data_IF_060670801164
#
_entry.id   IF_060670801164
#
_cell.length_a   1.000
_cell.length_b   1.000
_cell.length_c   1.000
_cell.angle_alpha   90.00
_cell.angle_beta   90.00
_cell.angle_gamma   90.00
#
_symmetry.space_group_name_H-M   'P 1'
#
loop_
_entity.id
_entity.type
_entity.pdbx_description
1 polymer ?
#
# COMPACT_ATOMS: atom_id res chain seq x y z
N UNK A 1 8.09 15.21 0.42
CA UNK A 1 8.31 13.73 -0.38
C UNK A 1 8.15 12.74 0.24
N UNK A 2 6.82 12.63 0.23
CA UNK A 2 6.72 10.92 0.82
C UNK A 2 7.64 9.78 0.71
N UNK A 3 7.69 8.46 1.25
CA UNK A 3 8.85 7.66 0.89
C UNK A 3 7.98 6.61 -0.34
N UNK A 4 7.19 6.91 -1.03
CA UNK A 4 6.60 6.29 -2.31
C UNK A 4 7.24 7.10 -3.52
N UNK A 5 7.00 8.69 -3.17
CA UNK A 5 7.52 9.41 -4.08
C UNK A 5 9.30 9.39 -3.96
N UNK A 6 9.78 8.90 -3.27
CA UNK A 6 11.43 9.14 -2.94
C UNK A 6 11.65 7.81 -3.70
N UNK A 7 11.27 6.19 -3.25
CA UNK A 7 11.36 5.68 -4.14
C UNK A 7 11.20 5.59 -5.63
N UNK A 8 9.97 5.81 -6.07
CA UNK A 8 9.95 6.52 -8.06
C UNK A 8 11.35 7.48 -7.89
N UNK A 9 11.68 8.00 -7.22
CA UNK A 9 12.99 9.10 -7.60
C UNK A 9 13.52 8.28 -7.88
N UNK A 10 14.11 7.52 -7.43
CA UNK A 10 15.59 6.62 -7.05
C UNK A 10 15.66 5.98 -8.22
N UNK A 11 14.41 5.56 -8.73
CA UNK A 11 14.15 4.05 -9.91
C UNK A 11 13.97 5.12 -11.06
N UNK A 12 13.74 6.53 -11.16
CA UNK A 12 14.16 7.05 -12.20
C UNK A 12 15.48 7.78 -12.40
N UNK A 13 16.24 7.96 -11.46
CA UNK A 13 17.39 8.12 -11.57
C UNK A 13 18.28 6.99 -12.25
N UNK A 14 17.76 5.75 -11.36
CA UNK A 14 18.66 4.78 -11.77
C UNK A 14 18.36 4.53 -12.78
N UNK A 15 17.26 4.73 -13.79
CA UNK A 15 17.31 4.06 -15.52
C UNK A 15 17.57 5.48 -16.69
N UNK A 16 18.40 6.81 -15.69
CA UNK A 16 18.72 7.74 -16.51
C UNK A 16 20.28 7.77 -16.14
N UNK A 17 20.89 6.27 -15.66
CA UNK A 17 22.12 6.83 -15.09
C UNK A 17 22.66 7.77 -14.35
N UNK A 18 21.99 8.44 -13.45
CA UNK A 18 22.02 9.43 -12.33
C UNK A 18 22.25 8.75 -10.82
N UNK A 19 21.75 7.59 -10.47
CA UNK A 19 22.21 6.87 -9.53
C UNK A 19 23.77 6.46 -9.26
N UNK A 20 24.50 6.14 -9.98
CA UNK A 20 25.76 5.32 -9.84
C UNK A 20 26.41 6.47 -10.80
N UNK A 21 27.73 7.28 -10.41
CA UNK A 21 28.73 7.38 -10.85
C UNK A 21 29.27 6.59 -12.62
N UNK A 22 29.60 6.73 -13.73
CA UNK A 22 29.35 6.14 -15.03
C UNK A 22 31.02 6.27 -14.76
N UNK A 23 31.56 5.09 -15.42
CA UNK A 23 32.63 4.55 -16.24
C UNK A 23 33.11 5.14 -16.72
N UNK A 24 34.07 5.19 -17.67
CA UNK A 24 34.60 5.55 -19.45
C UNK A 24 35.05 4.13 -19.59
N UNK A 25 35.91 3.02 -18.56
CA UNK A 25 36.58 2.14 -19.04
C UNK A 25 35.24 0.88 -19.20
N UNK A 26 34.13 0.80 -19.03
CA UNK A 26 32.93 -0.11 -18.94
C UNK A 26 32.80 -0.24 -20.60
N UNK A 27 32.89 -1.01 -20.79
CA UNK A 27 32.06 -2.28 -22.29
C UNK A 27 30.82 -1.43 -22.60
N UNK A 28 30.85 -0.47 -23.65
CA UNK A 28 29.64 0.31 -23.52
C UNK A 28 28.51 -0.86 -24.19
N UNK A 29 27.25 -0.17 -23.84
CA UNK A 29 26.11 -1.13 -24.03
C UNK A 29 25.87 -1.33 -24.99
N UNK A 30 26.30 -0.58 -26.31
CA UNK A 30 26.40 -1.52 -27.58
C UNK A 30 26.98 -2.77 -28.03
N UNK A 31 28.16 -2.78 -27.37
CA UNK A 31 28.43 -4.22 -27.34
C UNK A 31 28.09 -4.91 -26.94
N UNK A 32 27.25 -5.06 -25.27
CA UNK A 32 26.10 -6.17 -24.79
C UNK A 32 25.28 -5.90 -26.18
N UNK A 33 24.86 -4.86 -26.65
CA UNK A 33 23.56 -5.45 -27.32
C UNK A 33 24.13 -6.02 -28.91
N UNK A 34 25.14 -6.12 -29.15
CA UNK A 34 25.70 -6.98 -30.43
C UNK A 34 26.19 -8.99 -29.57
N UNK A 35 26.77 -8.60 -28.22
CA UNK A 35 26.67 -9.90 -28.05
C UNK A 35 25.13 -10.88 -27.95
N UNK A 36 24.38 -9.99 -27.70
CA UNK A 36 22.98 -10.25 -27.74
C UNK A 36 22.08 -10.79 -28.84
N UNK A 37 22.50 -9.77 -29.77
CA UNK A 37 22.49 -10.14 -31.47
C UNK A 37 23.20 -11.50 -31.57
N UNK A 38 24.45 -11.41 -31.54
CA UNK A 38 25.27 -13.00 -31.81
C UNK A 38 24.56 -14.31 -31.00
N UNK A 39 24.29 -14.23 -29.83
CA UNK A 39 23.92 -15.59 -29.02
C UNK A 39 21.93 -15.26 -30.03
N UNK A 40 21.27 -14.96 -29.68
CA UNK A 40 20.17 -14.63 -30.69
C UNK A 40 20.05 -15.58 -31.86
N UNK A 41 21.28 -15.27 -32.49
CA UNK A 41 21.80 -15.72 -33.85
C UNK A 41 22.12 -17.35 -33.57
N UNK A 42 22.44 -17.14 -33.19
CA UNK A 42 23.69 -19.03 -32.50
C UNK A 42 22.01 -19.80 -32.06
N UNK A 43 21.11 -19.37 -31.79
CA UNK A 43 20.03 -19.80 -30.94
C UNK A 43 18.75 -20.20 -31.99
N UNK A 44 18.89 -19.13 -33.16
CA UNK A 44 18.10 -19.78 -34.17
C UNK A 44 18.78 -20.48 -34.78
N UNK A 45 19.64 -20.65 -35.04
CA UNK A 45 20.58 -21.81 -36.21
C UNK A 45 20.45 -23.09 -35.27
N UNK A 46 20.07 -23.24 -34.19
CA UNK A 46 19.97 -24.53 -33.36
C UNK A 46 18.87 -24.09 -33.10
N UNK A 47 17.56 -23.63 -34.03
CA UNK A 47 16.21 -23.84 -33.98
C UNK A 47 15.31 -23.56 -32.23
N UNK A 48 16.06 -22.99 -31.81
CA UNK A 48 15.68 -22.94 -30.20
C UNK A 48 14.31 -22.26 -30.24
N UNK A 49 14.77 -20.88 -31.08
CA UNK A 49 13.78 -19.55 -31.13
C UNK A 49 13.46 -19.34 -32.79
N UNK A 50 12.85 -18.57 -33.14
CA UNK A 50 12.28 -18.10 -34.35
C UNK A 50 13.34 -17.09 -34.48
N UNK A 51 13.64 -16.60 -35.81
CA UNK A 51 13.57 -15.21 -36.17
C UNK A 51 12.63 -14.39 -35.90
N UNK A 52 12.37 -13.32 -35.28
CA UNK A 52 11.79 -12.09 -35.11
C UNK A 52 11.68 -11.14 -35.93
N UNK A 53 10.95 -10.98 -37.21
CA UNK A 53 10.46 -10.15 -37.90
C UNK A 53 10.43 -8.36 -37.61
N UNK A 54 10.57 -8.27 -36.23
CA UNK A 54 9.99 -6.97 -36.01
C UNK A 54 11.68 -6.59 -34.72
N UNK A 55 12.37 -7.40 -34.87
CA UNK A 55 13.65 -7.21 -34.47
C UNK A 55 14.38 -5.53 -34.99
N UNK A 56 14.50 -4.80 -34.26
CA UNK A 56 15.72 -3.93 -34.53
C UNK A 56 16.55 -3.30 -33.83
N UNK A 57 17.51 -2.08 -34.56
CA UNK A 57 18.44 -1.07 -33.83
C UNK A 57 18.00 0.40 -33.82
N UNK A 58 18.09 0.45 -32.70
CA UNK A 58 18.25 2.07 -32.12
C UNK A 58 19.24 2.53 -32.06
N UNK A 59 19.48 4.17 -32.79
CA UNK A 59 20.64 4.50 -32.45
C UNK A 59 20.59 5.97 -32.72
N UNK A 60 21.54 7.00 -32.30
CA UNK A 60 21.26 8.04 -32.38
C UNK A 60 22.59 8.62 -33.73
N UNK A 61 21.69 9.44 -34.54
CA UNK A 61 22.39 9.73 -35.95
C UNK A 61 23.22 11.21 -36.09
N UNK A 62 23.93 11.47 -37.11
CA UNK A 62 24.80 12.69 -37.00
C UNK A 62 23.83 13.97 -36.04
N UNK A 63 22.81 14.33 -36.66
CA UNK A 63 21.92 15.23 -36.39
C UNK A 63 21.52 14.80 -35.13
N UNK A 64 21.58 14.54 -34.04
CA UNK A 64 21.59 14.20 -32.99
C UNK A 64 20.22 13.57 -32.80
N UNK A 65 19.16 12.78 -33.51
CA UNK A 65 18.21 12.33 -33.51
C UNK A 65 18.22 10.99 -33.62
N UNK A 66 17.61 10.12 -32.34
CA UNK A 66 17.18 8.98 -32.78
C UNK A 66 16.53 8.10 -33.77
N UNK A 67 17.01 7.25 -34.56
CA UNK A 67 16.57 5.93 -35.64
C UNK A 67 16.65 4.99 -34.87
N UNK A 68 15.42 4.07 -35.80
CA UNK A 68 15.36 2.66 -35.42
C UNK A 68 15.27 1.79 -36.83
N UNK A 69 15.76 1.40 -36.93
CA UNK A 69 16.52 0.47 -38.57
C UNK A 69 15.99 -0.93 -38.09
N UNK A 70 14.41 -1.49 -39.13
CA UNK A 70 14.58 -2.73 -38.80
C UNK A 70 15.26 -3.48 -39.65
N UNK A 71 15.51 -5.29 -38.86
CA UNK A 71 16.67 -5.73 -39.45
C UNK A 71 16.20 -6.07 -40.69
N UNK A 72 15.01 -6.83 -40.68
CA UNK A 72 14.29 -7.34 -41.75
C UNK A 72 13.83 -7.26 -42.72
N UNK A 73 13.25 -5.72 -43.10
CA UNK A 73 12.98 -4.83 -43.85
C UNK A 73 14.45 -3.73 -44.68
N UNK A 74 15.47 -3.30 -43.60
CA UNK A 74 16.03 -2.65 -43.56
C UNK A 74 15.30 -0.95 -43.26
N UNK A 75 13.65 -0.67 -43.35
CA UNK A 75 13.53 -0.18 -42.71
C UNK A 75 14.04 1.51 -41.42
N UNK A 76 13.77 2.57 -41.89
CA UNK A 76 14.72 3.41 -41.10
C UNK A 76 13.94 4.71 -40.28
N UNK A 77 13.14 4.74 -39.33
CA UNK A 77 12.38 5.58 -39.05
C UNK A 77 13.20 6.44 -37.58
N UNK A 78 12.56 7.59 -37.86
CA UNK A 78 13.03 8.52 -36.59
C UNK A 78 11.62 8.57 -35.91
N UNK A 79 12.62 8.45 -34.08
CA UNK A 79 12.11 7.88 -33.12
C UNK A 79 11.73 8.85 -32.22
N UNK A 80 12.50 10.25 -32.25
CA UNK A 80 12.53 11.39 -31.10
C UNK A 80 11.41 11.58 -30.42
N UNK A 81 10.04 11.12 -31.01
CA UNK A 81 9.01 11.50 -29.82
C UNK A 81 8.32 10.46 -29.11
N UNK A 82 9.54 9.44 -29.40
CA UNK A 82 9.09 7.82 -28.63
C UNK A 82 10.25 7.76 -27.15
N UNK A 83 11.30 8.66 -27.63
CA UNK A 83 12.18 8.84 -26.50
C UNK A 83 11.62 10.09 -25.03
N UNK A 84 11.83 8.91 -23.85
CA UNK A 84 10.66 9.19 -22.78
C UNK A 84 11.90 10.64 -22.18
N UNK A 85 13.36 10.43 -22.46
CA UNK A 85 14.62 11.26 -22.04
C UNK A 85 16.07 10.72 -22.46
N UNK A 86 16.39 11.89 -21.98
CA UNK A 86 18.05 11.66 -22.71
C UNK A 86 18.81 10.61 -21.67
N UNK A 87 19.69 9.76 -22.34
CA UNK A 87 20.29 8.71 -21.29
C UNK A 87 21.91 9.23 -21.26
N UNK A 88 22.59 8.53 -20.53
CA UNK A 88 24.31 8.78 -20.73
C UNK A 88 25.07 8.29 -21.95
N UNK A 89 26.45 8.87 -22.48
CA UNK A 89 27.20 8.39 -23.10
C UNK A 89 27.30 6.89 -23.17
N UNK A 90 27.67 5.61 -23.75
CA UNK A 90 27.79 4.32 -23.40
C UNK A 90 26.36 3.58 -23.07
N UNK A 91 25.51 4.28 -22.88
CA UNK A 91 24.28 3.59 -22.75
C UNK A 91 23.36 3.76 -24.12
N UNK A 92 22.51 2.36 -23.95
CA UNK A 92 21.84 2.61 -25.46
C UNK A 92 20.30 2.29 -25.56
N UNK A 93 19.38 2.91 -25.85
CA UNK A 93 17.95 2.78 -26.67
C UNK A 93 17.75 1.04 -27.29
N UNK A 94 17.25 0.47 -26.49
CA UNK A 94 16.69 -0.54 -27.61
C UNK A 94 15.22 -0.86 -26.91
N UNK A 95 14.63 -2.09 -28.05
CA UNK A 95 13.31 -2.89 -27.90
C UNK A 95 13.40 -3.71 -26.72
N UNK A 96 12.27 -3.74 -25.84
CA UNK A 96 12.51 -5.31 -24.47
C UNK A 96 12.76 -6.23 -25.50
N UNK A 97 12.16 -6.64 -26.69
CA UNK A 97 12.25 -7.79 -27.37
C UNK A 97 13.52 -7.96 -27.86
N UNK A 98 14.39 -7.19 -27.73
CA UNK A 98 16.03 -6.94 -28.42
C UNK A 98 16.63 -8.03 -27.63
N UNK A 99 16.48 -7.75 -25.72
CA UNK A 99 17.05 -7.99 -24.84
C UNK A 99 16.73 -9.37 -23.93
N UNK A 100 15.41 -9.62 -24.34
CA UNK A 100 15.13 -11.14 -23.75
C UNK A 100 15.05 -12.54 -25.43
N UNK A 101 14.74 -13.27 -24.56
CA UNK A 101 14.15 -14.43 -25.10
C UNK A 101 12.70 -14.31 -25.86
N UNK A 102 12.03 -14.63 -26.61
CA UNK A 102 10.67 -14.50 -27.20
C UNK A 102 9.71 -14.67 -26.25
N UNK A 103 8.72 -13.80 -25.56
CA UNK A 103 7.96 -13.91 -24.62
C UNK A 103 7.17 -14.97 -24.62
N UNK A 104 6.87 -15.85 -23.90
CA UNK A 104 5.97 -16.96 -23.35
C UNK A 104 4.81 -17.04 -22.29
N UNK A 105 3.81 -17.28 -22.72
CA UNK A 105 2.71 -17.00 -21.94
C UNK A 105 2.74 -18.68 -21.18
N UNK A 106 1.84 -18.54 -19.77
CA UNK A 106 2.48 -19.44 -19.25
C UNK A 106 1.00 -20.60 -19.56
N UNK A 107 0.71 -21.69 -18.34
CA UNK A 107 -0.45 -22.77 -18.30
C UNK A 107 -1.65 -22.16 -18.73
N UNK A 108 -2.28 -22.97 -19.66
CA UNK A 108 -3.90 -22.14 -19.58
C UNK A 108 -4.08 -23.51 -18.84
N UNK A 109 -4.23 -24.51 -18.31
CA UNK A 109 -4.48 -25.46 -17.82
C UNK A 109 -4.94 -25.37 -16.42
N UNK A 110 -6.19 -25.95 -16.08
CA UNK A 110 -7.06 -25.53 -14.46
C UNK A 110 -6.02 -26.29 -13.84
N UNK A 111 -5.77 -25.00 -13.07
CA UNK A 111 -5.31 -25.44 -11.34
C UNK A 111 -5.88 -25.83 -10.32
N UNK A 112 -4.79 -27.00 -9.55
CA UNK A 112 -5.78 -27.46 -8.57
C UNK A 112 -5.53 -26.98 -7.01
N UNK A 113 -6.17 -27.67 -5.85
CA UNK A 113 -5.78 -26.80 -4.82
C UNK A 113 -4.71 -27.66 -3.94
N UNK A 114 -4.24 -28.81 -4.36
CA UNK A 114 -3.07 -29.36 -4.25
C UNK A 114 -2.70 -30.12 -5.24
N UNK A 115 -1.42 -30.89 -5.42
CA UNK A 115 -0.89 -31.26 -6.64
C UNK A 115 0.66 -30.97 -6.79
N UNK A 116 1.26 -31.73 -7.65
CA UNK A 116 2.84 -31.65 -7.59
C UNK A 116 3.75 -30.79 -7.79
N UNK A 117 3.39 -29.47 -8.96
CA UNK A 117 4.16 -28.69 -9.48
C UNK A 117 2.94 -27.75 -9.03
N UNK A 118 4.11 -26.30 -8.35
CA UNK A 118 3.42 -24.99 -7.89
C UNK A 118 3.18 -24.00 -9.29
N UNK A 119 1.96 -23.38 -9.06
CA UNK A 119 1.64 -22.80 -10.64
C UNK A 119 1.61 -21.02 -9.53
N UNK A 120 2.50 -20.45 -10.30
CA UNK A 120 2.43 -18.63 -10.04
C UNK A 120 0.91 -18.48 -10.88
N UNK A 121 0.35 -17.17 -10.13
CA UNK A 121 -0.57 -16.50 -10.52
C UNK A 121 -0.23 -15.32 -10.34
N UNK A 122 -1.24 -14.14 -11.03
CA UNK A 122 -1.14 -12.77 -10.55
C UNK A 122 -0.93 -12.09 -9.15
N UNK A 123 -1.56 -13.04 -7.98
CA UNK A 123 -1.36 -12.67 -7.19
C UNK A 123 0.11 -13.07 -6.30
N UNK A 124 0.65 -14.01 -6.65
CA UNK A 124 2.15 -14.50 -6.18
C UNK A 124 3.28 -13.52 -6.96
N UNK A 125 2.79 -11.83 -7.74
CA UNK A 125 3.71 -10.89 -8.33
C UNK A 125 3.62 -9.46 -7.41
N UNK A 126 4.48 -9.21 -6.59
CA UNK A 126 4.37 -8.39 -5.48
C UNK A 126 5.79 -7.87 -5.61
N UNK A 127 5.86 -6.51 -5.82
CA UNK A 127 6.62 -5.19 -5.48
C UNK A 127 7.96 -6.07 -6.36
N UNK A 128 8.06 -6.62 -7.07
CA UNK A 128 9.36 -7.04 -7.97
C UNK A 128 9.56 -8.60 -7.36
N UNK A 129 9.19 -9.04 -6.59
CA UNK A 129 9.29 -10.30 -5.97
C UNK A 129 8.38 -11.80 -6.16
N UNK A 130 8.51 -12.91 -5.99
CA UNK A 130 7.50 -13.86 -6.12
C UNK A 130 7.10 -14.16 -4.89
N UNK A 131 6.45 -14.09 -4.83
CA UNK A 131 5.51 -14.30 -2.99
C UNK A 131 4.39 -15.98 -3.12
N UNK A 132 4.82 -17.05 -2.27
CA UNK A 132 4.56 -18.33 -2.68
C UNK A 132 3.03 -18.37 -1.73
N UNK A 133 2.56 -17.63 -1.43
CA UNK A 133 1.66 -17.28 -0.54
C UNK A 133 -0.05 -18.27 -1.73
N UNK A 134 -1.31 -18.83 -0.92
CA UNK A 134 -2.01 -19.10 -1.83
C UNK A 134 -1.93 -19.92 -3.48
N UNK A 135 -0.94 -20.57 -2.89
CA UNK A 135 -0.40 -21.28 -4.21
C UNK A 135 -1.43 -22.25 -4.29
N UNK A 136 -1.42 -22.90 -6.07
CA UNK A 136 -2.26 -23.37 -6.51
C UNK A 136 -1.50 -24.64 -7.35
N UNK A 137 -1.82 -25.72 -7.79
CA UNK A 137 -0.98 -26.91 -8.12
C UNK A 137 -1.20 -27.60 -9.65
N UNK A 138 -0.46 -27.92 -10.31
CA UNK A 138 -0.59 -28.86 -11.34
C UNK A 138 0.10 -29.95 -11.37
N UNK A 139 -0.74 -31.28 -11.88
CA UNK A 139 0.09 -32.68 -12.19
C UNK A 139 -0.31 -32.67 -13.97
N UNK A 140 -0.30 -31.79 -14.75
CA UNK A 140 -0.14 -31.89 -15.90
C UNK A 140 1.35 -31.92 -15.97
N UNK A 141 1.60 -33.37 -16.44
CA UNK A 141 3.50 -33.44 -16.47
C UNK A 141 3.74 -32.61 -18.04
N UNK A 142 3.23 -32.42 -18.77
CA UNK A 142 4.12 -31.59 -20.28
C UNK A 142 3.80 -30.24 -20.06
N UNK A 143 2.97 -29.41 -19.24
CA UNK A 143 3.10 -28.93 -18.49
C UNK A 143 3.97 -28.04 -17.61
N UNK A 144 4.45 -28.57 -17.06
CA UNK A 144 5.49 -29.05 -15.90
C UNK A 144 6.92 -28.92 -16.32
N UNK A 145 6.78 -29.37 -17.42
CA UNK A 145 7.94 -29.43 -18.07
C UNK A 145 8.27 -28.36 -18.58
N UNK A 146 7.27 -28.01 -19.43
CA UNK A 146 6.80 -26.72 -20.57
C UNK A 146 7.65 -25.44 -20.15
N UNK A 147 6.64 -25.44 -18.79
CA UNK A 147 6.50 -23.79 -18.10
C UNK A 147 7.49 -23.86 -17.20
N UNK A 148 8.65 -24.76 -16.90
CA UNK A 148 9.29 -24.55 -15.52
C UNK A 148 9.97 -23.17 -15.63
N UNK A 149 10.12 -22.72 -14.53
CA UNK A 149 10.97 -21.43 -14.45
C UNK A 149 12.31 -21.92 -13.93
N UNK A 150 13.44 -21.17 -14.44
CA UNK A 150 14.97 -21.55 -14.53
C UNK A 150 15.32 -19.52 -13.38
N UNK A 151 15.93 -19.84 -12.89
CA UNK A 151 16.71 -18.95 -12.17
C UNK A 151 17.00 -17.31 -12.61
N UNK A 152 16.40 -16.37 -12.09
CA UNK A 152 16.61 -14.80 -12.84
C UNK A 152 15.42 -15.04 -14.05
N UNK A 153 14.60 -15.68 -14.32
CA UNK A 153 13.21 -15.31 -15.17
C UNK A 153 12.33 -13.80 -14.52
N UNK A 154 12.03 -13.49 -15.42
CA UNK A 154 11.53 -12.71 -15.15
C UNK A 154 9.79 -12.84 -15.73
N UNK A 155 9.10 -12.56 -14.34
CA UNK A 155 7.56 -12.90 -14.26
C UNK A 155 7.04 -11.39 -14.80
N UNK A 156 5.86 -11.36 -15.94
CA UNK A 156 5.18 -10.09 -16.27
C UNK A 156 3.43 -10.31 -16.31
N UNK A 157 2.92 -9.68 -15.14
CA UNK A 157 1.81 -9.38 -14.93
C UNK A 157 0.76 -9.18 -15.56
N UNK A 158 0.47 -9.93 -16.90
CA UNK A 158 -0.26 -9.38 -18.27
C UNK A 158 -2.04 -9.02 -17.87
N UNK A 159 -2.70 -9.58 -16.92
CA UNK A 159 -3.82 -9.46 -16.88
C UNK A 159 -4.53 -9.13 -14.83
N UNK A 160 -4.79 -7.94 -14.96
CA UNK A 160 -5.13 -7.52 -13.63
C UNK A 160 -5.58 -6.12 -13.41
N UNK A 161 -6.22 -5.49 -12.53
CA UNK A 161 -6.34 -4.25 -12.36
C UNK A 161 -5.60 -3.02 -12.76
N UNK A 162 -6.13 -2.13 -13.45
CA UNK A 162 -5.15 -0.40 -14.15
C UNK A 162 -4.50 -0.73 -13.59
N UNK A 163 -4.25 -0.46 -11.84
CA UNK A 163 -2.95 -0.24 -11.02
C UNK A 163 -2.04 -0.98 -11.37
N UNK A 164 -2.72 -2.74 -11.10
CA UNK A 164 -1.68 -3.99 -10.65
C UNK A 164 -0.99 -4.52 -12.14
N UNK A 165 -1.85 -4.48 -13.20
CA UNK A 165 -1.00 -4.39 -14.73
C UNK A 165 -0.05 -3.88 -14.78
N UNK A 166 1.21 -5.19 -15.04
CA UNK A 166 2.69 -4.51 -15.59
C UNK A 166 3.35 -5.05 -14.88
N UNK A 167 2.86 -4.99 -13.44
CA UNK A 167 3.78 -5.18 -12.46
C UNK A 167 4.73 -6.73 -12.64
N UNK A 168 6.02 -7.10 -12.27
CA UNK A 168 6.91 -8.16 -12.91
C UNK A 168 7.56 -8.41 -11.59
N UNK A 169 7.97 -9.61 -11.27
CA UNK A 169 8.92 -10.27 -10.28
C UNK A 169 9.63 -11.43 -10.77
N UNK A 170 10.98 -11.40 -10.22
CA UNK A 170 12.14 -12.26 -10.24
C UNK A 170 11.67 -13.67 -9.86
N UNK A 171 12.08 -14.78 -10.21
CA UNK A 171 11.92 -15.94 -9.76
C UNK A 171 13.00 -16.14 -9.36
N UNK A 172 13.72 -16.40 -8.28
CA UNK A 172 14.99 -16.42 -7.62
C UNK A 172 15.39 -18.01 -7.63
N UNK A 173 14.99 -18.56 -8.45
CA UNK A 173 15.88 -19.94 -8.83
C UNK A 173 15.20 -21.28 -7.83
N UNK A 174 14.82 -21.28 -6.41
CA UNK A 174 15.13 -21.82 -5.13
C UNK A 174 13.68 -23.07 -4.92
N UNK A 175 12.84 -23.52 -6.09
CA UNK A 175 11.83 -24.26 -6.07
C UNK A 175 11.61 -24.44 -7.77
N UNK A 176 11.17 -26.24 -8.01
CA UNK A 176 10.43 -26.65 -9.42
C UNK A 176 8.73 -25.52 -9.74
N UNK A 177 8.92 -24.98 -9.97
CA UNK A 177 7.45 -23.97 -9.98
C UNK A 177 7.28 -23.68 -12.11
N UNK A 178 6.09 -23.64 -11.76
CA UNK A 178 5.68 -23.03 -13.46
C UNK A 178 4.54 -22.00 -13.25
N UNK A 179 4.21 -21.36 -14.21
CA UNK A 179 3.37 -20.23 -14.04
C UNK A 179 2.01 -20.03 -15.42
N UNK A 180 1.01 -19.62 -14.57
CA UNK A 180 -0.08 -19.32 -15.26
C UNK A 180 -0.32 -18.49 -16.41
N UNK A 181 -1.29 -18.83 -17.39
CA UNK A 181 -1.50 -17.86 -18.63
C UNK A 181 -1.93 -16.75 -18.63
N UNK A 182 -1.79 -16.18 -17.16
CA UNK A 182 -2.21 -14.59 -16.91
C UNK A 182 -0.96 -14.19 -16.43
N UNK A 183 0.20 -14.70 -16.82
CA UNK A 183 1.64 -14.15 -16.69
C UNK A 183 2.04 -14.30 -18.22
N UNK A 184 3.40 -13.45 -17.90
CA UNK A 184 4.09 -13.74 -19.38
C UNK A 184 5.68 -14.03 -18.87
N UNK A 185 6.32 -15.08 -19.32
CA UNK A 185 7.78 -14.93 -19.34
C UNK A 185 8.61 -14.29 -19.79
N UNK A 186 8.94 -12.74 -19.64
CA UNK A 186 10.30 -12.10 -20.07
C UNK A 186 11.69 -12.52 -20.03
N UNK A 187 12.09 -13.28 -20.35
CA UNK A 187 13.56 -14.12 -20.28
C UNK A 187 14.64 -12.96 -20.67
N UNK A 188 15.66 -12.86 -19.92
CA UNK A 188 16.40 -11.81 -20.31
C UNK A 188 17.71 -12.68 -20.62
N UNK A 189 18.44 -11.99 -22.22
CA UNK A 189 19.45 -12.80 -22.64
C UNK A 189 20.62 -11.42 -22.07
N UNK A 190 21.59 -12.12 -21.17
CA UNK A 190 22.62 -11.88 -21.17
C UNK A 190 22.63 -10.44 -20.24
N UNK A 191 21.51 -9.72 -19.80
CA UNK A 191 21.66 -8.27 -19.57
C UNK A 191 21.49 -8.90 -17.91
N UNK A 192 21.51 -8.31 -17.18
CA UNK A 192 20.91 -8.62 -15.42
C UNK A 192 19.47 -8.52 -15.05
N UNK A 193 18.92 -9.45 -15.01
CA UNK A 193 17.66 -9.73 -14.16
C UNK A 193 17.15 -8.92 -13.22
N UNK A 194 17.61 -8.28 -12.88
CA UNK A 194 17.58 -7.45 -11.55
C UNK A 194 17.47 -5.81 -12.13
N UNK A 195 18.22 -5.88 -12.81
CA UNK A 195 18.49 -4.60 -13.58
C UNK A 195 16.88 -4.04 -14.44
N UNK A 196 16.69 -5.10 -15.38
CA UNK A 196 15.20 -5.32 -15.91
C UNK A 196 14.18 -5.09 -15.17
N UNK A 197 14.33 -5.90 -13.89
CA UNK A 197 12.93 -5.59 -12.86
C UNK A 197 12.77 -4.18 -11.97
N UNK A 198 13.84 -3.65 -11.95
CA UNK A 198 14.10 -2.51 -11.44
C UNK A 198 13.11 -1.30 -12.70
N UNK A 199 14.18 -1.28 -13.55
CA UNK A 199 13.31 -0.68 -15.28
C UNK A 199 12.08 -0.74 -14.98
N UNK A 200 10.99 -2.09 -14.70
CA UNK A 200 9.75 -2.38 -14.77
C UNK A 200 8.63 -1.71 -13.96
N UNK A 201 9.46 -1.35 -12.95
CA UNK A 201 9.50 -1.02 -11.63
C UNK A 201 9.37 0.74 -11.39
N UNK A 202 10.16 1.21 -12.27
CA UNK A 202 10.27 2.65 -12.50
C UNK A 202 8.79 3.45 -13.00
N UNK A 203 8.93 4.33 -12.66
CA UNK A 203 7.58 5.56 -13.09
C UNK A 203 7.85 5.31 -14.62
N UNK A 204 8.52 5.49 -15.30
CA UNK A 204 8.46 5.49 -17.02
C UNK A 204 7.35 4.73 -17.03
N UNK A 205 8.12 3.11 -16.93
CA UNK A 205 7.47 1.85 -17.64
C UNK A 205 6.05 2.03 -16.84
N UNK A 206 5.99 2.20 -15.50
CA UNK A 206 4.73 2.16 -15.22
C UNK A 206 3.42 3.08 -16.14
N UNK A 207 3.93 4.05 -16.55
CA UNK A 207 3.22 4.86 -17.23
C UNK A 207 2.55 4.44 -18.77
N UNK A 208 4.07 3.91 -19.15
CA UNK A 208 3.72 2.82 -20.92
C UNK A 208 2.75 2.02 -20.45
N UNK A 209 2.85 1.21 -19.51
CA UNK A 209 1.97 0.27 -19.44
C UNK A 209 0.59 1.01 -18.79
N UNK A 210 0.16 1.91 -17.83
CA UNK A 210 -1.43 2.52 -18.27
C UNK A 210 -1.80 3.07 -19.59
N UNK A 211 -0.70 3.52 -20.56
CA UNK A 211 -1.27 3.72 -21.84
C UNK A 211 -1.25 2.47 -22.77
N UNK A 212 -0.66 1.85 -22.72
CA UNK A 212 -0.46 0.32 -23.57
C UNK A 212 -1.94 -0.49 -23.47
N UNK A 213 -2.29 -0.38 -21.73
CA UNK A 213 -3.70 -1.60 -21.62
C UNK A 213 -4.93 -0.97 -22.53
N UNK A 214 -5.23 -2.75 -22.42
CA UNK A 214 -6.19 -2.90 -23.19
C UNK A 214 -7.25 -2.90 -21.77
N UNK A 215 -8.44 -2.12 -21.82
CA UNK A 215 -9.36 -2.46 -20.58
C UNK A 215 -10.19 -3.74 -21.52
N UNK A 216 -11.00 -4.27 -21.01
CA UNK A 216 -12.09 -4.70 -20.52
C UNK A 216 -12.99 -5.11 -19.14
N UNK A 217 -13.65 -5.91 -19.55
CA UNK A 217 -14.81 -5.78 -18.37
C UNK A 217 -14.32 -6.37 -16.74
N UNK A 218 -13.94 -5.18 -16.09
CA UNK A 218 -13.52 -5.42 -14.16
C UNK A 218 -11.77 -6.30 -14.82
N UNK A 219 -11.03 -6.00 -15.48
CA UNK A 219 -10.01 -6.48 -15.76
C UNK A 219 -9.02 -5.65 -17.05
N UNK A 220 -7.97 -5.45 -17.10
CA UNK A 220 -7.05 -4.57 -18.09
C UNK A 220 -5.80 -6.17 -18.61
N UNK A 221 -5.19 -5.46 -19.81
CA UNK A 221 -4.32 -6.53 -20.43
C UNK A 221 -3.69 -6.05 -20.86
N UNK A 222 -2.21 -6.83 -20.71
CA UNK A 222 -1.29 -6.13 -21.45
C UNK A 222 -0.93 -7.20 -22.49
N UNK A 223 -0.69 -7.58 -23.50
CA UNK A 223 -0.35 -8.72 -24.56
C UNK A 223 1.46 -8.80 -24.49
N UNK A 224 1.94 -9.84 -24.84
CA UNK A 224 3.32 -9.99 -25.37
C UNK A 224 3.98 -9.42 -26.34
N UNK A 225 3.04 -8.79 -27.38
CA UNK A 225 3.26 -7.70 -28.05
C UNK A 225 3.43 -6.29 -27.84
N UNK A 226 2.50 -5.97 -27.24
CA UNK A 226 2.67 -4.12 -26.31
C UNK A 226 4.13 -4.52 -25.93
N UNK A 227 4.34 -5.41 -24.42
CA UNK A 227 5.36 -5.08 -23.60
C UNK A 227 6.84 -5.41 -24.13
N UNK A 228 6.66 -6.58 -25.81
CA UNK A 228 7.77 -6.41 -26.26
C UNK A 228 8.35 -4.86 -26.90
N UNK A 229 7.57 -4.26 -27.33
CA UNK A 229 7.82 -3.05 -27.91
C UNK A 229 8.16 -1.91 -26.91
N UNK A 230 7.96 -2.52 -25.85
CA UNK A 230 8.58 -1.07 -24.40
C UNK A 230 10.21 -1.20 -24.97
N UNK A 231 10.38 0.56 -25.02
CA UNK A 231 11.63 0.97 -25.46
C UNK A 231 11.87 0.96 -23.82
N UNK A 232 13.32 0.25 -23.48
CA UNK A 232 14.31 0.26 -22.28
C UNK A 232 15.47 0.67 -22.50
N UNK A 233 16.16 1.67 -21.54
CA UNK A 233 17.58 1.75 -21.80
C UNK A 233 18.35 1.12 -21.23
N UNK A 234 19.69 0.64 -21.92
CA UNK A 234 20.51 -0.17 -21.64
C UNK A 234 21.92 0.20 -20.81
N UNK A 235 22.19 0.26 -19.57
CA UNK A 235 23.67 0.40 -19.37
C UNK A 235 24.56 -0.60 -19.81
N UNK A 236 25.82 -0.35 -19.69
CA UNK A 236 26.87 -1.48 -19.51
C UNK A 236 26.44 -2.15 -18.71
N UNK A 237 26.92 -3.86 -18.96
CA UNK A 237 26.80 -4.75 -17.94
C UNK A 237 27.64 -4.32 -16.41
N UNK A 238 28.96 -4.22 -16.13
CA UNK A 238 28.96 -3.72 -14.90
C UNK A 238 28.69 -2.57 -14.47
N UNK A 239 28.13 -1.68 -15.14
CA UNK A 239 26.94 -0.48 -14.45
C UNK A 239 25.72 -0.73 -13.72
N UNK A 240 25.28 -1.28 -14.89
CA UNK A 240 23.69 -2.38 -13.77
C UNK A 240 23.70 -3.16 -12.91
N UNK A 241 25.00 -3.87 -12.63
CA UNK A 241 25.40 -4.53 -11.28
C UNK A 241 25.83 -3.63 -10.60
N UNK A 242 26.64 -2.24 -10.33
CA UNK A 242 26.34 -0.90 -9.26
C UNK A 242 25.19 -0.40 -9.34
N UNK A 243 24.35 -0.34 -10.21
CA UNK A 243 23.36 0.35 -10.13
C UNK A 243 21.75 -0.33 -9.35
N UNK A 244 22.28 -2.01 -10.02
CA UNK A 244 21.37 -2.93 -8.70
C UNK A 244 21.36 -2.74 -7.05
N UNK A 245 22.89 -2.39 -6.98
CA UNK A 245 23.59 -2.82 -5.94
C UNK A 245 23.26 -1.34 -5.52
N UNK A 246 23.47 -0.15 -5.85
CA UNK A 246 23.15 0.84 -5.07
C UNK A 246 21.47 0.76 -4.43
N UNK A 247 20.77 0.13 -5.33
CA UNK A 247 19.56 0.16 -4.96
C UNK A 247 18.97 -0.99 -4.30
N UNK A 248 19.91 -1.76 -3.90
CA UNK A 248 19.41 -2.42 -2.79
C UNK A 248 20.49 -2.04 -1.06
N UNK A 249 21.08 -1.38 -2.18
CA UNK A 249 21.06 -0.36 -0.40
C UNK A 249 20.88 0.28 -0.55
N UNK A 250 20.14 1.40 -0.73
CA UNK A 250 19.02 3.18 -0.45
C UNK A 250 17.50 2.46 -0.15
N UNK A 251 17.13 1.79 -0.82
CA UNK A 251 15.68 1.01 -0.71
C UNK A 251 15.26 0.48 0.67
N UNK A 252 16.09 0.33 1.30
CA UNK A 252 15.69 -1.01 2.68
C UNK A 252 15.54 0.64 3.46
N UNK A 253 16.21 1.53 3.48
CA UNK A 253 16.46 3.21 3.92
C UNK A 253 15.23 3.73 3.76
N UNK A 254 14.71 3.95 2.26
CA UNK A 254 13.62 4.40 1.97
C UNK A 254 12.06 3.80 2.56
N UNK A 255 11.98 2.46 2.71
CA UNK A 255 10.95 1.46 3.46
C UNK A 255 10.93 2.02 4.92
N UNK A 256 12.19 2.23 5.80
CA UNK A 256 12.41 2.14 7.14
C UNK A 256 11.69 4.03 7.49
N UNK A 257 12.01 4.67 6.12
CA UNK A 257 11.58 6.78 6.15
C UNK A 257 9.94 6.28 5.66
N UNK A 258 9.13 5.52 4.83
CA UNK A 258 7.55 5.37 4.85
C UNK A 258 7.10 5.02 5.45
N UNK A 259 7.42 3.91 6.48
CA UNK A 259 7.14 3.13 7.81
C UNK A 259 6.93 4.29 8.94
N UNK A 260 8.10 5.16 8.82
CA UNK A 260 7.90 6.24 10.23
C UNK A 260 7.34 7.21 9.76
N UNK A 261 6.86 7.92 8.60
CA UNK A 261 6.34 8.81 8.00
C UNK A 261 4.43 8.60 8.34
N UNK A 262 4.35 7.28 8.10
CA UNK A 262 3.10 6.21 8.16
C UNK A 262 2.63 6.44 9.60
N UNK A 263 3.54 6.03 10.58
CA UNK A 263 3.09 6.28 12.13
C UNK A 263 3.19 7.94 12.61
N UNK A 264 4.09 8.49 11.51
CA UNK A 264 3.74 9.98 12.08
C UNK A 264 2.32 10.49 11.89
N UNK A 265 1.37 10.33 10.47
CA UNK A 265 0.67 10.64 9.83
C UNK A 265 -0.76 10.13 11.10
N UNK A 266 -0.66 8.46 11.26
CA UNK A 266 -1.41 8.19 11.95
C UNK A 266 -1.15 8.56 13.81
N UNK A 267 -0.18 9.05 14.05
CA UNK A 267 -0.11 9.95 15.52
C UNK A 267 -0.60 10.86 15.08
N UNK A 268 -0.65 12.18 14.09
CA UNK A 268 -0.92 13.43 14.13
C UNK A 268 -2.62 13.27 14.20
N UNK A 269 -3.05 12.32 13.06
CA UNK A 269 -4.67 11.83 13.32
C UNK A 269 -4.94 11.56 14.88
N UNK A 270 -4.87 10.55 15.31
CA UNK A 270 -4.96 10.10 16.38
C UNK A 270 -5.26 10.58 18.01
N UNK A 271 -4.15 11.76 18.24
CA UNK A 271 -3.67 11.97 18.90
C UNK A 271 -4.35 13.11 19.62
N UNK A 272 -5.13 13.91 18.72
CA UNK A 272 -6.05 15.10 19.43
C UNK A 272 -7.41 14.08 19.83
N UNK A 273 -7.78 13.00 19.29
CA UNK A 273 -8.89 12.33 19.65
C UNK A 273 -8.62 11.82 21.39
N UNK A 274 -7.13 11.09 21.23
CA UNK A 274 -7.02 10.19 22.69
C UNK A 274 -6.26 11.29 23.45
N UNK A 275 -6.22 12.51 23.21
CA UNK A 275 -5.81 13.29 23.94
C UNK A 275 -7.13 14.23 25.14
N UNK A 276 -7.79 14.44 24.02
CA UNK A 276 -9.90 14.54 24.17
C UNK A 276 -10.15 13.89 25.11
N UNK A 277 -9.91 12.39 24.77
CA UNK A 277 -10.94 11.41 25.99
C UNK A 277 -10.36 11.59 27.22
N UNK A 278 -8.53 11.49 26.98
CA UNK A 278 -8.23 11.52 28.28
C UNK A 278 -8.26 12.77 28.98
N UNK A 279 -8.39 13.77 28.76
CA UNK A 279 -8.85 15.26 29.07
C UNK A 279 -10.07 15.17 29.99
N UNK A 280 -10.80 14.24 29.19
CA UNK A 280 -12.68 14.64 29.81
C UNK A 280 -12.57 13.39 30.57
N UNK A 281 -11.82 12.47 30.36
CA UNK A 281 -12.13 11.24 31.67
C UNK A 281 -11.13 12.21 32.89
N UNK A 282 -10.28 12.34 32.45
CA UNK A 282 -9.79 13.16 34.23
C UNK A 282 -10.67 14.52 34.83
N UNK A 283 -11.62 14.99 33.43
CA UNK A 283 -12.40 16.18 34.09
C UNK A 283 -13.59 15.35 35.15
N UNK A 284 -13.91 14.60 34.81
CA UNK A 284 -15.18 13.82 35.54
C UNK A 284 -15.04 12.78 36.02
N UNK A 285 -13.33 12.45 36.92
CA UNK A 285 -13.08 12.38 37.66
C UNK A 285 -12.70 12.93 39.14
N UNK A 286 -12.91 14.26 38.44
CA UNK A 286 -12.54 15.79 39.25
C UNK A 286 -10.84 15.77 39.71
N UNK A 287 -10.08 15.21 38.59
CA UNK A 287 -8.56 15.32 38.48
C UNK A 287 -7.84 16.10 37.75
N UNK A 288 -8.49 16.96 37.10
CA UNK A 288 -7.99 18.02 36.22
C UNK A 288 -7.74 19.27 36.72
N UNK A 289 -8.97 19.62 37.64
CA UNK A 289 -8.38 20.79 38.51
C UNK A 289 -8.44 20.78 39.92
N UNK A 290 -7.74 21.68 40.96
CA UNK A 290 -7.75 21.03 42.25
C UNK A 290 -9.42 21.54 43.13
N UNK A 291 -9.54 20.22 43.97
CA UNK A 291 -10.95 20.14 44.49
C UNK A 291 -10.79 21.39 45.89
N UNK A 292 -11.59 22.41 45.57
CA UNK A 292 -11.93 23.47 46.71
C UNK A 292 -12.70 23.19 47.40
N UNK A 293 -12.99 23.55 48.86
CA UNK A 293 -13.64 22.80 49.87
C UNK A 293 -14.78 24.01 50.33
N UNK A 294 -14.49 25.46 49.52
CA UNK A 294 -15.36 26.34 49.81
C UNK A 294 -16.32 26.57 48.86
N UNK A 295 -16.31 25.55 47.84
CA UNK A 295 -17.19 25.15 46.71
C UNK A 295 -18.60 24.34 47.27
N UNK A 296 -18.40 23.65 48.56
CA UNK A 296 -19.58 23.01 48.78
C UNK A 296 -19.00 21.41 48.48
N UNK A 297 -20.42 20.72 48.74
CA UNK A 297 -20.68 19.33 48.14
C UNK A 297 -21.46 19.42 47.29
N UNK A 298 -21.26 18.16 46.14
CA UNK A 298 -22.72 17.82 45.54
C UNK A 298 -23.81 16.84 45.77
N UNK A 299 -23.55 16.87 47.05
CA UNK A 299 -24.74 16.20 48.34
C UNK A 299 -25.80 17.45 48.87
N UNK A 300 -25.00 18.37 48.89
CA UNK A 300 -26.12 19.67 49.30
C UNK A 300 -26.41 20.61 48.10
N UNK A 301 -25.53 20.05 46.81
CA UNK A 301 -26.49 20.78 45.41
C UNK A 301 -27.75 19.71 45.55
N UNK A 302 -27.55 18.14 45.25
CA UNK A 302 -28.69 17.29 45.02
C UNK A 302 -29.71 17.83 45.97
N UNK A 303 -29.56 18.19 47.47
CA UNK A 303 -30.98 18.67 48.23
C UNK A 303 -31.73 19.73 47.89
N UNK A 304 -30.85 20.97 47.38
CA UNK A 304 -31.03 22.11 46.66
C UNK A 304 -32.48 22.02 45.96
N UNK A 305 -31.76 20.92 44.75
CA UNK A 305 -32.16 20.06 43.62
C UNK A 305 -33.63 19.81 43.97
N UNK A 306 -33.33 19.27 44.87
CA UNK A 306 -34.94 18.24 45.83
C UNK A 306 -35.82 19.10 46.41
N UNK A 307 -35.16 20.08 46.96
CA UNK A 307 -36.27 21.26 47.62
C UNK A 307 -36.84 22.00 46.75
N UNK A 308 -36.25 22.83 45.37
CA UNK A 308 -36.40 23.46 43.99
C UNK A 308 -37.62 22.73 43.70
N UNK A 309 -37.22 21.42 43.10
CA UNK A 309 -38.30 20.32 42.83
C UNK A 309 -39.55 19.99 43.67
N UNK A 310 -39.86 19.86 44.60
CA UNK A 310 -40.88 19.78 46.03
C UNK A 310 -41.54 20.93 45.70
N UNK A 311 -40.62 22.65 45.24
CA UNK A 311 -41.64 23.75 45.45
C UNK A 311 -42.79 23.93 43.65
N UNK A 312 -41.73 23.46 43.17
CA UNK A 312 -42.42 23.34 41.58
C UNK A 312 -43.63 22.74 41.53
N UNK A 313 -43.47 21.18 42.53
CA UNK A 313 -44.10 20.58 42.04
C UNK A 313 -46.03 21.29 42.98
N UNK A 314 -45.58 21.75 44.16
CA UNK A 314 -46.45 22.53 44.98
C UNK A 314 -47.38 23.65 44.26
N UNK A 315 -46.47 24.50 42.76
CA UNK A 315 -46.82 25.33 42.02
C UNK A 315 -47.13 24.93 40.81
N UNK A 316 -47.82 23.70 41.39
CA UNK A 316 -48.38 22.73 39.68
C UNK A 316 -47.45 22.96 38.26
N UNK A 317 -46.44 22.89 38.48
CA UNK A 317 -45.49 23.17 37.59
C UNK A 317 -44.65 22.21 37.31
N UNK A 318 -44.53 21.04 38.39
CA UNK A 318 -44.58 19.74 37.83
C UNK A 318 -44.84 18.37 38.51
N UNK A 319 -44.92 17.28 38.04
CA UNK A 319 -45.75 16.20 38.57
C UNK A 319 -45.18 15.65 39.35
N UNK A 320 -46.32 14.94 40.55
CA UNK A 320 -45.37 14.02 41.44
C UNK A 320 -44.44 13.22 41.35
N UNK A 321 -44.80 12.35 40.21
CA UNK A 321 -43.87 11.74 40.10
C UNK A 321 -42.06 12.12 39.98
N UNK A 322 -42.02 13.64 39.86
CA UNK A 322 -40.65 14.03 39.65
C UNK A 322 -39.66 13.79 40.96
N UNK A 323 -40.28 13.35 42.07
CA UNK A 323 -40.23 13.70 43.45
C UNK A 323 -39.97 12.38 43.74
N UNK A 324 -39.95 11.34 43.10
CA UNK A 324 -39.12 9.68 42.68
C UNK A 324 -37.59 9.60 42.55
N UNK A 325 -37.42 10.87 43.22
CA UNK A 325 -35.51 10.74 42.47
C UNK A 325 -34.90 9.51 43.63
N UNK A 326 -33.87 8.72 43.00
CA UNK A 326 -33.03 8.03 43.95
C UNK A 326 -32.18 8.58 44.89
N UNK A 327 -31.32 8.09 45.61
CA UNK A 327 -30.21 8.62 46.44
C UNK A 327 -28.98 7.16 46.31
N UNK A 328 -28.00 7.64 45.72
CA UNK A 328 -26.44 6.58 45.51
C UNK A 328 -25.73 7.54 46.81
N UNK A 329 -25.43 6.12 47.36
CA UNK A 329 -24.24 6.30 48.48
C UNK A 329 -22.99 5.23 48.38
N UNK A 330 -22.44 5.53 49.15
CA UNK A 330 -20.86 4.19 49.73
C UNK A 330 -21.04 4.06 51.21
N UNK A 331 -21.56 2.98 51.24
CA UNK A 331 -21.52 2.21 52.36
C UNK A 331 -20.68 2.13 53.14
N UNK A 332 -20.15 1.68 54.62
CA UNK A 332 -19.04 1.69 55.16
C UNK A 332 -18.17 0.07 54.74
N UNK A 333 -18.89 -0.38 54.10
CA UNK A 333 -18.44 -1.59 53.44
C UNK A 333 -17.86 -1.70 52.36
N UNK A 334 -17.59 -0.33 51.66
CA UNK A 334 -16.68 0.41 50.11
C UNK A 334 -17.67 0.03 49.21
N UNK A 335 -19.03 -0.57 49.04
CA UNK A 335 -19.86 -0.39 48.16
C UNK A 335 -20.90 0.19 48.21
N UNK A 336 -21.38 0.88 46.81
CA UNK A 336 -22.56 1.90 46.23
C UNK A 336 -23.52 0.98 46.43
N UNK A 337 -24.28 1.98 47.09
CA UNK A 337 -25.76 1.29 46.97
C UNK A 337 -26.51 2.38 46.67
N UNK A 338 -27.90 2.12 46.25
CA UNK A 338 -28.90 3.30 45.20
C UNK A 338 -30.69 2.84 45.81
N UNK A 339 -30.85 4.08 46.64
CA UNK A 339 -31.77 3.81 47.78
C UNK A 339 -33.41 4.45 46.70
N UNK A 340 -34.17 3.54 46.54
CA UNK A 340 -35.34 3.92 46.27
C UNK A 340 -36.71 3.89 46.89
N UNK A 341 -37.08 5.01 47.79
CA UNK A 341 -37.85 5.05 49.36
C UNK A 341 -37.70 3.84 49.63
N UNK A 342 -38.30 2.73 50.58
CA UNK A 342 -37.66 1.69 51.00
C UNK A 342 -37.14 0.45 49.89
N UNK A 343 -36.60 0.60 49.01
CA UNK A 343 -36.03 -0.48 48.67
C UNK A 343 -34.66 0.04 48.47
N UNK A 344 -33.55 -0.71 48.77
CA UNK A 344 -31.91 -0.35 48.42
C UNK A 344 -31.09 -1.45 47.85
N UNK A 345 -30.77 -1.49 46.74
CA UNK A 345 -30.02 -2.33 45.90
C UNK A 345 -28.64 -2.14 45.95
N UNK A 346 -27.52 -2.96 46.11
CA UNK A 346 -25.96 -3.17 45.44
C UNK A 346 -26.21 -2.59 44.02
N UNK A 347 -25.11 -1.64 43.82
CA UNK A 347 -24.33 -1.03 42.24
C UNK A 347 -23.28 -0.82 41.80
N UNK A 348 -22.89 -1.56 43.36
CA UNK A 348 -20.80 -1.58 43.19
C UNK A 348 -20.48 -1.82 41.49
N UNK A 349 -21.41 -2.73 40.89
CA UNK A 349 -20.93 -3.04 39.39
C UNK A 349 -21.31 -2.10 38.45
N UNK A 350 -21.87 -1.14 38.45
CA UNK A 350 -22.23 -0.11 37.80
C UNK A 350 -21.63 0.90 37.75
N UNK A 351 -20.41 1.41 38.67
CA UNK A 351 -19.77 1.95 39.06
C UNK A 351 -18.46 2.24 38.26
N UNK A 352 -17.91 2.77 37.70
CA UNK A 352 -16.97 2.89 36.58
C UNK A 352 -15.81 3.07 37.33
N UNK A 353 -15.48 4.05 38.13
CA UNK A 353 -14.60 4.80 38.53
C UNK A 353 -15.41 5.77 39.97
N UNK A 354 -13.86 5.77 40.81
CA UNK A 354 -14.30 6.31 41.75
C UNK A 354 -13.88 7.92 42.12
N UNK A 355 -14.66 8.76 42.59
CA UNK A 355 -15.22 9.96 42.68
C UNK A 355 -14.13 11.00 44.09
N UNK A 356 -14.20 12.11 43.59
CA UNK A 356 -13.99 13.20 44.65
C UNK A 356 -14.87 12.94 46.00
N UNK A 357 -14.52 12.96 47.29
CA UNK A 357 -15.22 13.15 48.48
C UNK A 357 -15.98 14.04 48.55
N UNK A 358 -16.34 15.53 48.17
CA UNK A 358 -17.04 16.17 47.18
C UNK A 358 -18.19 16.11 46.60
N UNK A 359 -17.82 14.80 45.70
CA UNK A 359 -18.75 14.30 44.61
C UNK A 359 -19.53 13.79 44.77
N UNK A 360 -20.73 13.05 44.38
CA UNK A 360 -21.15 11.96 44.29
C UNK A 360 -22.45 11.08 42.77
N UNK A 361 -22.04 10.15 42.98
CA UNK A 361 -22.97 9.73 41.68
C UNK A 361 -24.32 10.00 42.09
N UNK A 362 -25.06 10.30 40.56
CA UNK A 362 -26.40 10.45 40.80
C UNK A 362 -27.04 9.86 39.17
N UNK A 363 -28.69 9.83 39.54
CA UNK A 363 -28.90 8.84 38.48
C UNK A 363 -29.64 10.46 37.16
N UNK A 364 -28.71 10.25 35.90
CA UNK A 364 -29.21 11.46 35.09
C UNK A 364 -30.20 12.00 35.11
N UNK A 365 -31.72 11.51 35.26
CA UNK A 365 -33.23 11.63 35.42
C UNK A 365 -33.11 12.54 36.89
N UNK A 366 -32.57 12.47 37.72
CA UNK A 366 -32.51 13.53 39.10
C UNK A 366 -31.91 14.58 38.15
N UNK A 367 -30.92 14.89 37.97
CA UNK A 367 -30.77 16.71 37.38
C UNK A 367 -31.14 17.12 36.00
N UNK A 368 -31.71 16.08 34.93
CA UNK A 368 -32.43 16.44 33.89
C UNK A 368 -34.06 16.42 34.09
N UNK A 369 -34.59 17.84 33.86
CA UNK A 369 -36.00 17.77 33.50
C UNK A 369 -36.39 16.55 32.20
N UNK A 370 -37.50 16.11 33.44
CA UNK A 370 -38.07 15.46 31.93
C UNK A 370 -38.69 15.93 31.08
N UNK A 371 -38.72 16.09 29.96
CA UNK A 371 -38.78 16.60 28.51
C UNK A 371 -40.29 16.34 28.48
N UNK A 372 -41.10 16.97 29.14
CA UNK A 372 -42.60 17.36 28.52
C UNK A 372 -42.77 18.52 27.71
N UNK A 373 -43.57 18.66 26.60
CA UNK A 373 -43.84 19.26 25.18
C UNK A 373 -43.97 20.81 25.79
N UNK A 374 -43.61 21.37 26.74
CA UNK A 374 -43.38 22.95 27.25
C UNK A 374 -42.17 22.93 28.10
N UNK A 375 -41.38 23.88 27.15
CA UNK A 375 -40.25 24.14 27.35
C UNK A 375 -40.18 25.82 28.98
N UNK A 376 -39.39 25.59 29.76
CA UNK A 376 -39.72 26.04 31.08
C UNK A 376 -39.84 27.39 30.71
N UNK A 377 -40.62 28.78 30.86
CA UNK A 377 -39.88 30.01 30.54
C UNK A 377 -39.39 30.58 32.09
N UNK A 378 -38.01 30.41 32.10
CA UNK A 378 -37.48 31.01 33.29
C UNK A 378 -35.66 30.64 32.52
N UNK A 379 -35.84 32.36 32.52
CA UNK A 379 -33.97 32.51 32.21
C UNK A 379 -33.52 31.73 33.40
N UNK A 380 -32.75 30.80 33.19
CA UNK A 380 -31.48 30.52 33.84
C UNK A 380 -30.22 30.83 34.00
N UNK A 381 -30.09 31.82 34.78
CA UNK A 381 -28.53 32.72 34.77
C UNK A 381 -28.04 31.95 35.62
N UNK A 382 -26.99 30.99 34.89
CA UNK A 382 -25.54 30.63 35.88
C UNK A 382 -24.99 31.73 36.54
N UNK A 383 -25.09 31.47 37.67
CA UNK A 383 -23.93 32.47 39.10
C UNK A 383 -22.89 32.07 38.54
N UNK A 384 -22.06 33.60 38.37
CA UNK A 384 -21.04 34.02 38.09
C UNK A 384 -19.69 33.64 39.06
#
# INVERSE_FOLDING_TARGET
MNGKQLKNSILQWAIQGKLVPQDPNDEPASVLLEKIRQEKEHLIKEKKIKRDKNASIIYRGEDNSYYEKMLATGEVKCIDKEIPFEIPEGWEWCRLRDVIYPPKYGTSSKSLSNGDVPVLRMGNIQDGEVVYDKLVFSNNVEDNRKYLLQDGDLLFNRTNSAELVGKTAIFKGNRHVIYAGYLILLRPIKTNSEYLNYIFSSPYVRSYCKEVKTIGVQQCNINAEKVSQLLVPIAPFEEQMRIVDKIKEVLPSVDKYSISQYNLDLLNVSLSECLKKSILQEAIQGRLVPQIAEEGTAQELLEQIKTEKQKLVKKGKLKKSALNDSVIFKGDDNKYYEQVGKHCEDITEEIPFELPASWNWTRGKIVFMPMESTMPTSDFIYPE
#
